data_IF_691762768220
#
_entry.id   IF_691762768220
#
_cell.length_a   1.000
_cell.length_b   1.000
_cell.length_c   1.000
_cell.angle_alpha   90.00
_cell.angle_beta   90.00
_cell.angle_gamma   90.00
#
_symmetry.space_group_name_H-M   'P 1'
#
loop_
_entity.id
_entity.type
_entity.pdbx_description
1 polymer ?
#
# COMPACT_ATOMS: atom_id res chain seq x y z
N UNK A 1 25.65 35.45 -14.04
CA UNK A 1 24.29 34.64 -14.89
C UNK A 1 23.57 35.27 -14.05
N UNK A 2 22.70 35.59 -15.77
CA UNK A 2 21.61 36.33 -15.44
C UNK A 2 20.80 35.54 -14.92
N UNK A 3 19.91 35.85 -14.16
CA UNK A 3 18.53 35.70 -12.95
C UNK A 3 17.59 34.80 -13.88
N UNK A 4 16.84 33.78 -13.99
CA UNK A 4 15.63 33.95 -14.46
C UNK A 4 14.62 34.20 -13.55
N UNK A 5 13.33 35.58 -13.92
CA UNK A 5 12.79 35.65 -13.30
C UNK A 5 11.73 34.58 -12.77
N UNK A 6 10.52 34.51 -11.75
CA UNK A 6 10.00 33.91 -10.98
C UNK A 6 8.44 33.77 -12.18
N UNK A 7 8.37 32.27 -12.74
CA UNK A 7 7.06 32.07 -13.81
C UNK A 7 5.92 33.03 -13.34
N UNK A 8 5.17 33.38 -14.00
CA UNK A 8 4.18 33.95 -14.54
C UNK A 8 2.67 32.84 -13.58
N UNK A 9 1.71 33.22 -12.62
CA UNK A 9 0.80 32.24 -12.51
C UNK A 9 0.01 31.58 -13.52
N UNK A 10 -0.12 31.54 -14.45
CA UNK A 10 -0.19 30.70 -15.67
C UNK A 10 0.21 30.40 -16.94
N UNK A 11 1.85 30.01 -16.58
CA UNK A 11 2.84 30.31 -17.33
C UNK A 11 3.01 28.50 -17.28
N UNK A 12 3.31 27.68 -18.34
CA UNK A 12 3.29 26.10 -18.32
C UNK A 12 4.49 26.04 -17.38
N UNK A 13 5.59 26.56 -16.86
CA UNK A 13 6.22 26.42 -15.66
C UNK A 13 6.78 26.88 -14.40
N UNK A 14 4.74 27.16 -14.71
CA UNK A 14 4.37 27.47 -12.68
C UNK A 14 3.88 26.14 -11.83
N UNK A 15 4.03 25.88 -11.00
CA UNK A 15 4.55 25.04 -9.92
C UNK A 15 2.72 24.76 -10.12
N UNK A 16 2.64 24.07 -9.52
CA UNK A 16 0.87 23.47 -9.52
C UNK A 16 0.56 23.21 -8.04
N UNK A 17 -1.00 23.01 -7.64
CA UNK A 17 -0.88 22.55 -6.23
C UNK A 17 -2.38 21.97 -6.12
N UNK A 18 -2.53 20.70 -5.94
CA UNK A 18 -3.70 20.20 -5.61
C UNK A 18 -4.22 20.09 -4.11
N UNK A 19 -5.50 20.75 -3.47
CA UNK A 19 -5.67 20.08 -2.19
C UNK A 19 -6.36 18.94 -2.05
N UNK A 20 -6.64 18.39 -2.99
CA UNK A 20 -7.29 16.60 -2.78
C UNK A 20 -5.73 15.76 -2.82
N UNK A 21 -4.42 16.56 -2.93
CA UNK A 21 -4.12 15.08 -3.10
C UNK A 21 -2.90 15.93 -2.12
N UNK A 22 -2.74 15.97 -0.75
CA UNK A 22 -2.01 16.73 0.50
C UNK A 22 -0.60 16.23 0.07
N UNK A 23 -0.28 15.17 -0.39
CA UNK A 23 0.84 14.42 -0.78
C UNK A 23 1.88 15.45 -1.83
N UNK A 24 0.88 16.22 -2.78
CA UNK A 24 1.83 16.79 -3.76
C UNK A 24 2.08 18.26 -3.22
N UNK A 25 1.68 18.75 -2.19
CA UNK A 25 2.18 19.66 -1.08
C UNK A 25 3.79 19.36 -1.01
N UNK A 26 4.40 18.96 -0.71
CA UNK A 26 5.95 18.40 -1.03
C UNK A 26 6.30 18.99 -2.00
N UNK A 27 6.25 18.46 -2.88
CA UNK A 27 6.29 18.02 -4.45
C UNK A 27 6.34 19.97 -5.39
N UNK A 28 5.22 20.58 -4.49
CA UNK A 28 4.90 21.90 -4.65
C UNK A 28 6.00 22.63 -4.29
N UNK A 29 6.69 22.82 -2.98
CA UNK A 29 7.24 23.20 -2.43
C UNK A 29 8.32 23.26 -3.02
N UNK A 30 9.14 22.31 -2.85
CA UNK A 30 10.59 20.89 -3.80
C UNK A 30 10.79 21.96 -5.17
N UNK A 31 9.60 22.32 -5.87
CA UNK A 31 9.69 22.79 -7.34
C UNK A 31 9.56 24.33 -6.82
N UNK A 32 9.72 24.61 -6.04
CA UNK A 32 9.13 26.26 -5.41
C UNK A 32 10.27 26.71 -5.32
N UNK A 33 11.08 26.57 -4.17
CA UNK A 33 12.42 26.11 -3.80
C UNK A 33 13.22 25.65 -4.97
N UNK A 34 13.27 25.26 -5.91
CA UNK A 34 14.47 24.68 -6.90
C UNK A 34 14.31 26.24 -7.91
N UNK A 35 12.97 26.90 -7.65
CA UNK A 35 12.28 28.68 -8.62
C UNK A 35 13.11 29.42 -8.07
N UNK A 36 13.09 29.63 -6.47
CA UNK A 36 13.59 30.54 -6.27
C UNK A 36 15.10 30.76 -6.04
N UNK A 37 15.88 28.58 -6.09
CA UNK A 37 16.76 29.11 -5.70
C UNK A 37 17.72 30.40 -7.39
N UNK A 38 17.38 29.59 -8.20
CA UNK A 38 17.07 30.15 -10.00
C UNK A 38 16.86 31.32 -9.95
N UNK A 39 16.05 31.85 -9.46
CA UNK A 39 15.23 33.31 -9.39
C UNK A 39 16.27 34.44 -8.39
N UNK A 40 17.32 33.74 -7.50
CA UNK A 40 17.99 34.42 -6.37
C UNK A 40 17.05 35.13 -5.76
N UNK A 41 15.67 34.53 -5.11
CA UNK A 41 14.63 35.22 -4.59
C UNK A 41 15.35 34.78 -3.16
N UNK A 42 16.27 35.51 -1.97
CA UNK A 42 16.64 35.55 -1.11
C UNK A 42 15.55 35.79 0.07
N UNK A 43 14.60 37.12 0.32
CA UNK A 43 14.06 37.56 0.97
C UNK A 43 12.70 36.53 1.31
N UNK A 44 12.62 36.48 2.87
CA UNK A 44 11.43 35.56 3.62
C UNK A 44 9.99 35.92 2.81
N UNK A 45 9.71 37.11 2.77
CA UNK A 45 8.40 37.87 2.63
C UNK A 45 7.87 37.36 0.95
N UNK A 46 9.24 37.77 0.17
CA UNK A 46 9.01 37.92 -1.33
C UNK A 46 8.49 36.27 -1.46
N UNK A 47 9.29 35.15 -1.01
CA UNK A 47 9.35 33.30 -0.91
C UNK A 47 7.70 33.26 -0.70
N UNK A 48 7.53 33.71 0.44
CA UNK A 48 5.81 33.46 1.19
C UNK A 48 4.48 34.10 -0.30
N UNK A 49 5.22 34.90 -0.83
CA UNK A 49 3.85 35.87 -1.67
C UNK A 49 4.41 34.68 -2.78
N UNK A 50 5.28 34.33 -3.49
CA UNK A 50 5.61 33.66 -4.45
C UNK A 50 5.26 32.06 -4.28
N UNK A 51 5.13 31.44 -3.11
CA UNK A 51 4.35 30.24 -2.63
C UNK A 51 2.77 30.56 -2.42
N UNK A 52 2.46 31.73 -2.03
CA UNK A 52 0.49 31.63 -2.62
C UNK A 52 0.35 32.17 -4.21
N UNK A 53 1.51 33.02 -5.03
CA UNK A 53 0.72 33.05 -5.80
C UNK A 53 0.29 31.95 -7.10
N UNK A 54 0.51 30.66 -6.56
CA UNK A 54 0.75 29.69 -7.70
C UNK A 54 -0.60 28.92 -7.45
N UNK A 55 -1.19 28.95 -6.48
CA UNK A 55 -2.64 28.38 -5.70
C UNK A 55 -3.73 28.86 -6.80
N UNK A 56 -4.73 27.59 -6.68
CA UNK A 56 -6.14 28.02 -6.72
C UNK A 56 -6.64 29.15 -5.51
N UNK A 57 -7.03 30.08 -6.09
CA UNK A 57 -7.91 31.22 -5.20
C UNK A 57 -7.92 31.00 -3.36
N UNK A 58 -9.04 29.49 -3.02
CA UNK A 58 -9.28 29.18 -2.21
C UNK A 58 -8.33 28.73 -1.02
N UNK A 59 -6.89 27.75 -1.58
CA UNK A 59 -6.01 27.51 -1.05
C UNK A 59 -5.04 28.51 -1.03
N UNK A 60 -4.91 29.95 -1.96
CA UNK A 60 -4.42 30.77 -1.84
C UNK A 60 -4.66 31.65 -0.37
N UNK A 61 -6.26 31.97 -0.23
CA UNK A 61 -6.82 33.03 0.97
C UNK A 61 -6.53 32.11 2.26
N UNK A 62 -6.69 30.64 2.22
CA UNK A 62 -6.60 29.99 3.53
C UNK A 62 -5.23 30.28 3.76
N UNK A 63 -3.91 30.19 2.76
CA UNK A 63 -2.47 30.12 3.33
C UNK A 63 -2.22 31.83 3.83
N UNK A 64 -2.76 32.59 2.97
CA UNK A 64 -2.32 34.05 3.68
C UNK A 64 -3.57 34.66 4.94
N UNK A 65 -4.15 34.05 5.38
CA UNK A 65 -4.65 33.97 6.82
C UNK A 65 -4.20 33.45 8.03
N UNK A 66 -2.79 32.49 7.42
CA UNK A 66 -1.88 32.22 8.57
C UNK A 66 -1.12 33.71 9.29
N UNK A 67 -1.36 33.32 10.45
CA UNK A 67 -0.45 34.38 11.49
C UNK A 67 0.35 34.44 11.08
N UNK A 68 1.28 33.15 10.43
CA UNK A 68 2.90 33.50 9.77
C UNK A 68 2.81 33.83 8.15
N UNK A 69 2.00 34.33 7.34
CA UNK A 69 2.03 34.63 6.38
C UNK A 69 2.56 36.18 6.94
N UNK A 70 1.43 36.70 7.50
CA UNK A 70 1.31 38.19 7.89
C UNK A 70 2.38 38.79 8.28
N UNK A 71 3.22 38.08 9.38
CA UNK A 71 4.06 38.38 10.07
C UNK A 71 5.47 38.58 9.93
N UNK A 72 6.09 39.35 9.28
CA UNK A 72 7.43 39.96 8.33
C UNK A 72 8.40 38.88 9.51
N UNK A 73 8.51 39.41 10.47
CA UNK A 73 9.78 38.30 11.25
C UNK A 73 9.72 37.04 11.33
N UNK A 74 8.61 36.07 10.75
CA UNK A 74 8.60 34.93 10.34
C UNK A 74 9.15 34.57 9.72
N UNK A 75 10.08 33.45 9.61
CA UNK A 75 10.86 33.14 7.99
C UNK A 75 10.08 31.99 7.35
N UNK A 76 10.62 32.09 5.73
CA UNK A 76 9.82 31.47 4.96
C UNK A 76 9.51 29.77 5.79
N UNK A 77 10.49 28.78 6.36
CA UNK A 77 10.59 27.64 6.89
C UNK A 77 9.45 27.63 7.56
N UNK A 78 9.12 28.35 8.80
CA UNK A 78 8.12 28.58 9.55
C UNK A 78 6.84 28.50 9.10
N UNK A 79 6.38 29.69 8.07
CA UNK A 79 5.77 29.27 7.25
C UNK A 79 4.89 28.11 6.18
N UNK A 80 5.89 27.08 5.91
CA UNK A 80 6.08 25.95 5.01
C UNK A 80 5.77 25.02 6.54
N UNK A 81 6.20 24.95 7.62
CA UNK A 81 6.28 24.11 7.84
C UNK A 81 4.41 24.62 8.97
N UNK A 82 4.00 25.46 8.98
CA UNK A 82 2.39 25.68 9.57
C UNK A 82 1.34 25.32 7.95
N UNK A 83 2.05 25.65 6.96
CA UNK A 83 1.30 25.07 5.91
C UNK A 83 0.92 23.49 5.74
N UNK A 84 2.14 23.16 6.03
CA UNK A 84 2.42 21.89 5.80
C UNK A 84 1.36 20.35 7.18
N UNK A 85 1.38 21.73 8.30
CA UNK A 85 0.58 20.93 9.29
C UNK A 85 -0.89 21.32 9.06
N UNK A 86 -1.30 22.51 8.33
CA UNK A 86 -2.64 22.60 8.28
C UNK A 86 -3.55 21.32 7.01
N UNK A 87 -2.49 20.97 6.23
CA UNK A 87 -2.61 19.19 5.66
C UNK A 87 -2.65 18.60 5.82
N UNK A 88 -1.59 17.87 6.83
CA UNK A 88 -1.14 16.84 7.32
C UNK A 88 -1.69 16.34 8.82
N UNK A 89 -3.09 17.31 9.22
CA UNK A 89 -3.02 16.94 10.45
C UNK A 89 -2.34 16.63 11.64
N UNK A 90 -1.16 18.06 11.95
CA UNK A 90 -0.23 18.20 12.88
C UNK A 90 0.84 17.02 13.10
N UNK A 91 0.98 16.50 11.74
CA UNK A 91 2.33 15.30 11.23
C UNK A 91 3.09 16.30 9.85
N UNK A 92 4.04 16.68 10.51
CA UNK A 92 5.12 17.61 9.98
C UNK A 92 5.90 16.84 8.07
N UNK A 93 4.94 15.62 7.82
CA UNK A 93 5.33 14.74 7.27
C UNK A 93 4.16 14.39 6.07
N UNK A 94 4.12 15.18 5.72
CA UNK A 94 2.47 15.46 4.49
C UNK A 94 2.83 14.56 3.28
N UNK A 95 3.45 12.83 3.22
CA UNK A 95 3.37 12.24 2.22
C UNK A 95 2.50 11.03 2.09
N UNK A 96 2.87 10.56 3.36
CA UNK A 96 2.14 8.92 3.57
C UNK A 96 2.13 8.52 4.77
N UNK A 97 0.63 8.20 5.23
CA UNK A 97 0.07 8.10 6.54
C UNK A 97 -0.09 6.44 6.84
N UNK A 98 -0.08 5.31 7.60
CA UNK A 98 -1.02 4.14 7.51
C UNK A 98 -2.02 3.79 6.83
N UNK A 99 -2.69 4.89 7.26
CA UNK A 99 -4.42 5.01 6.53
C UNK A 99 -3.73 5.11 4.81
N UNK A 100 -3.14 5.63 4.54
CA UNK A 100 -3.11 5.47 3.09
C UNK A 100 -2.56 3.68 2.50
N UNK A 101 -1.76 3.47 3.37
CA UNK A 101 -1.51 2.06 3.03
C UNK A 101 -2.71 1.09 3.24
N UNK A 102 -3.70 0.79 4.31
CA UNK A 102 -4.97 0.52 4.36
C UNK A 102 -6.35 0.85 3.28
N UNK A 103 -6.24 1.87 2.70
CA UNK A 103 -6.74 2.38 1.62
C UNK A 103 -5.92 1.73 -0.02
N UNK A 104 -5.06 1.90 0.27
CA UNK A 104 -4.30 1.10 -1.07
C UNK A 104 -4.65 -0.37 -0.78
N UNK A 105 -4.29 -1.12 0.49
CA UNK A 105 -4.61 -2.13 0.29
C UNK A 105 -6.47 -2.76 -0.06
N UNK A 106 -7.02 -2.03 0.86
CA UNK A 106 -8.84 -1.74 0.67
C UNK A 106 -9.07 -1.89 -1.02
N UNK A 107 -8.23 -1.00 -1.30
CA UNK A 107 -8.92 -1.04 -3.10
C UNK A 107 -8.32 -2.00 -3.87
N UNK A 108 -7.30 -2.95 -3.62
CA UNK A 108 -6.90 -3.43 -4.59
C UNK A 108 -7.48 -5.34 -3.87
N UNK A 109 -7.79 -5.29 -2.15
CA UNK A 109 -8.97 -6.41 -2.28
C UNK A 109 -9.68 -6.35 -2.82
N UNK A 110 -11.06 -5.02 -3.22
CA UNK A 110 -11.51 -5.40 -4.00
C UNK A 110 -11.21 -5.65 -5.39
N UNK A 111 -10.30 -4.51 -5.94
CA UNK A 111 -10.36 -4.72 -7.75
C UNK A 111 -9.33 -6.05 -8.00
N UNK A 112 -8.80 -6.57 -7.31
CA UNK A 112 -8.42 -7.38 -7.55
C UNK A 112 -7.02 -7.63 -8.29
N UNK A 113 -5.83 -8.44 -8.35
CA UNK A 113 -4.61 -8.71 -8.93
C UNK A 113 -5.35 -9.54 -10.22
N UNK A 114 -5.20 -9.10 -11.25
CA UNK A 114 -5.74 -9.92 -12.30
C UNK A 114 -4.53 -9.95 -13.80
N UNK A 115 -4.16 -8.67 -13.85
CA UNK A 115 -2.54 -8.55 -14.95
C UNK A 115 -1.27 -8.70 -14.09
N UNK A 116 -0.48 -8.49 -15.51
CA UNK A 116 0.90 -8.05 -14.62
C UNK A 116 0.79 -6.16 -14.78
N UNK A 117 0.04 -5.89 -15.32
CA UNK A 117 0.22 -4.99 -15.61
C UNK A 117 -0.60 -4.05 -13.96
N UNK A 118 -1.64 -4.64 -13.71
CA UNK A 118 -2.22 -4.40 -12.18
C UNK A 118 -0.99 -4.40 -11.19
N UNK A 119 -0.81 -5.88 -11.26
CA UNK A 119 0.63 -5.86 -10.21
C UNK A 119 1.65 -5.19 -10.41
N UNK A 120 1.95 -4.37 -11.38
CA UNK A 120 3.30 -3.54 -11.61
C UNK A 120 2.99 -2.49 -10.99
N UNK A 121 1.33 -1.47 -11.12
CA UNK A 121 0.86 -0.73 -10.43
C UNK A 121 0.72 -0.73 -9.09
N UNK A 122 -0.06 -1.50 -8.57
CA UNK A 122 0.32 -2.06 -7.40
C UNK A 122 1.82 -1.65 -6.73
N UNK A 123 2.32 -2.71 -7.39
CA UNK A 123 4.26 -2.63 -6.83
C UNK A 123 4.85 -0.76 -6.83
N UNK A 124 4.07 0.01 -7.99
CA UNK A 124 4.86 1.14 -7.72
C UNK A 124 4.10 1.49 -6.00
N UNK A 125 2.55 1.80 -6.13
CA UNK A 125 1.91 2.43 -5.39
C UNK A 125 2.37 2.08 -3.55
N UNK A 126 2.14 0.63 -3.89
CA UNK A 126 2.59 0.12 -2.41
C UNK A 126 4.18 0.49 -2.09
N UNK A 127 5.18 0.30 -2.69
CA UNK A 127 6.49 0.98 -2.44
C UNK A 127 6.63 2.62 -2.05
N UNK A 128 6.06 3.09 -3.15
CA UNK A 128 6.01 4.82 -3.23
C UNK A 128 5.63 5.10 -1.15
N UNK A 129 4.43 4.10 -0.57
CA UNK A 129 3.57 4.24 0.22
C UNK A 129 4.58 3.69 1.55
N UNK A 130 5.23 2.46 1.04
CA UNK A 130 6.09 1.39 2.59
C UNK A 130 7.08 1.59 2.81
N UNK A 131 7.79 2.33 1.33
CA UNK A 131 9.10 3.17 1.66
C UNK A 131 9.11 4.45 2.02
N UNK A 132 8.51 5.29 2.48
CA UNK A 132 8.15 6.17 3.21
C UNK A 132 7.72 5.91 4.91
N UNK A 133 6.86 4.84 4.55
CA UNK A 133 6.67 4.59 6.32
C UNK A 133 7.51 4.06 6.62
N UNK A 134 8.48 3.11 6.53
CA UNK A 134 9.83 2.63 6.43
C UNK A 134 10.48 3.67 7.14
N UNK A 135 10.87 4.48 6.09
CA UNK A 135 12.00 5.47 6.79
C UNK A 135 11.50 6.33 7.85
N UNK A 136 10.31 6.19 8.30
CA UNK A 136 9.48 6.98 9.41
C UNK A 136 9.51 6.19 10.42
N UNK A 137 9.96 4.93 10.62
CA UNK A 137 9.88 3.65 11.21
C UNK A 137 8.17 3.42 11.95
N UNK A 138 7.29 3.46 11.13
CA UNK A 138 5.93 2.96 11.29
C UNK A 138 5.49 2.09 11.07
N UNK A 139 6.29 1.42 10.16
CA UNK A 139 6.05 -0.34 9.79
C UNK A 139 7.70 -0.67 9.68
N UNK A 140 7.35 -1.81 10.20
CA UNK A 140 8.90 -2.92 9.80
C UNK A 140 9.35 -3.30 8.03
N UNK A 141 10.71 -3.70 7.64
CA UNK A 141 10.14 -4.30 6.44
C UNK A 141 9.42 -5.53 6.67
N UNK A 142 9.67 -6.23 7.41
CA UNK A 142 8.54 -7.74 7.80
C UNK A 142 7.04 -7.53 7.50
N UNK A 143 6.54 -6.39 8.21
CA UNK A 143 5.52 -5.75 7.96
C UNK A 143 5.22 -5.50 6.49
N UNK A 144 5.44 -4.92 5.76
CA UNK A 144 5.64 -4.47 4.82
C UNK A 144 5.83 -5.63 3.55
N UNK A 145 6.47 -6.78 3.82
CA UNK A 145 6.77 -7.99 3.04
C UNK A 145 4.99 -8.78 3.21
N UNK A 146 5.02 -8.76 4.81
CA UNK A 146 3.13 -9.46 4.59
C UNK A 146 2.17 -8.63 4.50
N UNK A 147 2.33 -7.24 4.25
CA UNK A 147 0.90 -6.14 3.37
C UNK A 147 0.70 -6.54 2.41
N UNK A 148 1.88 -7.18 1.85
CA UNK A 148 1.87 -7.13 0.39
C UNK A 148 1.50 -8.47 -0.18
N UNK A 149 1.89 -9.49 0.34
CA UNK A 149 1.24 -10.87 0.45
C UNK A 149 -0.33 -10.97 0.79
N UNK A 150 -0.57 -10.15 1.92
CA UNK A 150 -2.22 -9.51 1.79
C UNK A 150 -3.17 -9.05 1.01
N UNK A 151 -2.08 -8.14 0.14
CA UNK A 151 -2.80 -7.49 -0.83
C UNK A 151 -3.46 -8.28 -2.18
N UNK A 152 -2.50 -9.67 -2.72
CA UNK A 152 -2.69 -10.58 -3.39
C UNK A 152 -4.00 -11.21 -3.49
N UNK A 153 -5.05 -10.78 -3.35
CA UNK A 153 -6.51 -11.10 -3.59
C UNK A 153 -6.78 -11.61 -5.20
N UNK A 154 -7.58 -12.47 -5.56
CA UNK A 154 -8.08 -13.73 -4.58
C UNK A 154 -6.68 -14.46 -3.89
N UNK A 155 -7.50 -15.41 -2.75
CA UNK A 155 -6.99 -16.33 -1.71
C UNK A 155 -5.68 -17.28 -2.35
N UNK A 156 -6.77 -17.74 -4.24
CA UNK A 156 -6.08 -18.97 -5.08
C UNK A 156 -4.91 -18.54 -5.92
N UNK A 157 -4.70 -17.03 -6.01
CA UNK A 157 -3.55 -16.05 -6.21
C UNK A 157 -2.20 -16.29 -5.38
N UNK A 158 -2.69 -16.22 -4.19
CA UNK A 158 -1.53 -16.09 -2.78
C UNK A 158 -1.37 -17.00 -2.96
N UNK A 159 -1.74 -18.30 -2.52
CA UNK A 159 -1.67 -19.70 -2.49
C UNK A 159 -0.48 -20.08 -4.12
N UNK A 160 -1.07 -19.95 -4.66
CA UNK A 160 0.05 -20.08 -6.07
C UNK A 160 1.34 -18.97 -6.09
N UNK A 161 1.43 -18.11 -5.35
CA UNK A 161 2.86 -17.14 -4.88
C UNK A 161 3.49 -17.68 -3.77
N UNK A 162 2.41 -18.25 -2.66
CA UNK A 162 3.43 -18.77 -1.94
C UNK A 162 4.06 -20.25 -2.29
N UNK A 163 3.27 -20.73 -2.79
CA UNK A 163 4.32 -22.43 -3.23
C UNK A 163 5.13 -21.94 -4.43
N UNK A 164 4.96 -20.62 -5.21
CA UNK A 164 6.12 -20.49 -6.02
C UNK A 164 7.38 -20.07 -5.30
N UNK A 165 7.20 -19.13 -4.17
CA UNK A 165 7.85 -18.61 -2.97
C UNK A 165 8.82 -19.75 -2.12
N UNK A 166 7.51 -21.17 -1.90
CA UNK A 166 8.45 -22.37 -0.91
C UNK A 166 9.34 -22.62 -2.16
N UNK A 167 8.98 -23.08 -3.47
CA UNK A 167 9.86 -23.94 -4.21
C UNK A 167 11.45 -23.48 -4.91
N UNK A 168 11.26 -21.78 -4.97
CA UNK A 168 12.36 -20.68 -5.42
C UNK A 168 13.43 -20.57 -4.15
N UNK A 169 12.65 -20.90 -2.52
CA UNK A 169 13.48 -20.42 -1.26
C UNK A 169 12.87 -21.55 -0.75
N UNK A 170 13.45 -23.01 -0.60
CA UNK A 170 13.33 -24.01 0.25
C UNK A 170 13.83 -23.61 2.10
N UNK A 171 15.32 -22.86 1.83
CA UNK A 171 15.97 -23.18 3.09
C UNK A 171 15.06 -21.68 3.81
N UNK A 172 14.24 -21.20 3.73
CA UNK A 172 13.45 -19.49 4.06
C UNK A 172 12.61 -20.20 5.45
N UNK A 173 12.56 -20.29 6.34
CA UNK A 173 12.33 -20.86 7.94
C UNK A 173 10.54 -19.82 7.42
N UNK A 174 9.52 -20.93 8.22
CA UNK A 174 8.16 -20.38 7.75
C UNK A 174 7.79 -19.16 8.68
N UNK A 175 8.82 -18.81 9.43
CA UNK A 175 9.03 -17.61 10.42
C UNK A 175 9.35 -16.53 9.73
N UNK A 176 10.59 -16.40 8.76
CA UNK A 176 11.21 -15.46 8.19
C UNK A 176 10.40 -15.07 7.23
N UNK A 177 10.42 -13.13 7.28
CA UNK A 177 9.70 -12.79 5.93
C UNK A 177 10.24 -13.21 4.66
N UNK A 178 9.76 -13.28 3.94
CA UNK A 178 10.15 -12.78 2.62
C UNK A 178 10.65 -11.90 2.07
N UNK A 179 11.60 -11.40 1.14
CA UNK A 179 11.90 -9.79 0.58
C UNK A 179 10.76 -9.78 -0.43
N UNK A 180 10.54 -8.20 -0.13
CA UNK A 180 9.52 -7.94 -1.27
C UNK A 180 9.68 -8.27 -2.59
N UNK A 181 10.86 -7.86 -2.85
CA UNK A 181 11.51 -8.30 -4.72
C UNK A 181 11.16 -9.96 -4.90
N UNK A 182 11.01 -10.76 -3.94
CA UNK A 182 10.99 -12.30 -4.56
C UNK A 182 9.59 -12.19 -4.60
N UNK A 183 8.68 -11.64 -3.99
CA UNK A 183 7.22 -11.92 -3.56
C UNK A 183 6.41 -11.21 -4.79
N UNK A 184 7.27 -9.96 -5.15
CA UNK A 184 7.10 -9.36 -6.82
C UNK A 184 7.20 -10.55 -7.93
N UNK A 185 8.63 -11.07 -8.03
CA UNK A 185 9.01 -12.00 -9.02
C UNK A 185 8.04 -13.41 -9.02
N UNK A 186 7.57 -13.81 -7.81
CA UNK A 186 6.83 -14.85 -7.93
C UNK A 186 5.24 -14.88 -8.15
N UNK A 187 5.07 -13.28 -7.87
CA UNK A 187 3.63 -13.57 -8.45
C UNK A 187 3.51 -12.72 -9.85
N UNK A 188 4.47 -12.11 -10.26
CA UNK A 188 4.93 -11.65 -11.64
C UNK A 188 5.08 -12.92 -12.55
N UNK A 189 5.64 -14.49 -12.03
CA UNK A 189 6.00 -15.68 -12.83
C UNK A 189 4.87 -16.90 -12.66
N UNK A 190 3.43 -15.88 -11.68
CA UNK A 190 2.38 -16.74 -11.63
C UNK A 190 1.30 -16.15 -12.52
N UNK A 191 1.45 -14.94 -12.60
CA UNK A 191 0.27 -14.24 -13.39
C UNK A 191 0.77 -14.30 -15.31
N UNK A 192 2.04 -14.67 -15.51
CA UNK A 192 2.54 -15.35 -16.59
C UNK A 192 2.06 -16.61 -16.69
N UNK A 193 2.51 -17.30 -15.87
CA UNK A 193 1.84 -19.02 -16.06
C UNK A 193 0.27 -19.41 -16.09
N UNK A 194 -0.31 -18.39 -16.24
CA UNK A 194 -1.96 -18.67 -15.90
C UNK A 194 -2.38 -19.12 -17.62
N UNK A 195 -1.54 -19.71 -18.14
CA UNK A 195 -1.90 -20.82 -19.49
C UNK A 195 -2.00 -22.24 -19.29
N UNK A 196 -1.15 -22.30 -18.37
CA UNK A 196 -0.75 -24.07 -18.26
C UNK A 196 -1.48 -24.56 -16.97
N UNK A 197 -2.22 -24.68 -16.60
CA UNK A 197 -3.28 -26.23 -15.90
C UNK A 197 -3.03 -27.42 -17.07
N UNK A 198 -1.95 -28.62 -16.43
CA UNK A 198 -1.75 -29.53 -16.93
C UNK A 198 -3.01 -30.12 -16.09
N UNK A 199 -3.89 -30.37 -16.75
CA UNK A 199 -5.12 -31.69 -16.01
C UNK A 199 -4.31 -32.50 -15.71
N UNK A 200 -4.49 -32.98 -14.44
CA UNK A 200 -4.48 -34.21 -14.05
C UNK A 200 -5.73 -34.88 -14.24
N UNK A 201 -5.90 -35.48 -15.15
CA UNK A 201 -7.18 -36.49 -15.16
C UNK A 201 -6.84 -37.89 -14.20
N UNK A 202 -7.70 -37.57 -13.81
CA UNK A 202 -8.09 -39.02 -12.28
C UNK A 202 -8.50 -40.02 -13.59
N UNK A 203 -8.19 -41.08 -12.64
CA UNK A 203 -8.39 -42.47 -13.60
C UNK A 203 -9.47 -43.18 -13.52
N UNK A 204 -10.46 -42.70 -14.09
CA UNK A 204 -11.67 -43.52 -14.35
C UNK A 204 -11.47 -44.96 -13.91
N UNK A 205 -11.90 -45.96 -12.99
CA UNK A 205 -12.10 -47.43 -13.15
C UNK A 205 -13.38 -47.07 -13.44
N UNK A 206 -13.87 -48.56 -14.27
CA UNK A 206 -15.20 -49.04 -15.20
C UNK A 206 -15.51 -49.42 -14.60
N UNK A 207 -17.21 -49.24 -14.79
CA UNK A 207 -18.56 -50.07 -13.80
C UNK A 207 -18.13 -51.18 -13.93
N UNK A 208 -18.84 -52.06 -12.80
CA UNK A 208 -19.79 -53.41 -12.72
C UNK A 208 -20.68 -54.03 -11.84
N UNK A 209 -21.80 -53.83 -12.07
CA UNK A 209 -23.13 -54.08 -10.93
C UNK A 209 -23.03 -55.16 -10.00
N UNK A 210 -24.07 -54.89 -9.18
CA UNK A 210 -24.76 -55.87 -8.46
C UNK A 210 -24.95 -55.52 -7.27
N UNK A 211 -25.83 -55.34 -6.16
CA UNK A 211 -26.42 -56.34 -4.97
C UNK A 211 -26.89 -57.18 -4.99
N UNK A 212 -26.69 -58.17 -4.14
CA UNK A 212 -27.69 -57.88 -2.54
C UNK A 212 -26.89 -58.05 -1.37
N UNK A 213 -27.67 -57.86 0.04
CA UNK A 213 -27.47 -57.82 1.31
C UNK A 213 -27.03 -59.12 1.94
N UNK A 214 -27.37 -59.31 3.15
CA UNK A 214 -26.31 -58.47 4.51
C UNK A 214 -25.72 -59.60 5.18
N UNK A 215 -24.22 -59.02 5.68
CA UNK A 215 -23.49 -59.94 6.53
C UNK A 215 -23.43 -59.03 7.81
N UNK A 216 -23.55 -59.26 9.18
CA UNK A 216 -23.42 -58.39 10.66
C UNK A 216 -22.33 -59.10 11.02
N UNK A 217 -20.89 -57.50 11.19
CA UNK A 217 -20.00 -57.91 12.53
C UNK A 217 -19.60 -57.00 12.91
N UNK A 218 -19.82 -57.00 14.58
CA UNK A 218 -19.70 -56.43 15.84
C UNK A 218 -18.62 -55.81 15.35
N UNK A 219 -18.92 -54.16 15.63
CA UNK A 219 -18.14 -52.90 16.31
C UNK A 219 -17.24 -53.13 17.43
N UNK A 220 -16.42 -53.14 17.52
CA UNK A 220 -15.45 -53.40 18.21
C UNK A 220 -15.28 -51.48 18.74
N UNK A 221 -15.60 -51.22 19.92
CA UNK A 221 -15.53 -49.67 20.72
C UNK A 221 -14.24 -49.18 21.13
N UNK A 222 -13.86 -48.87 20.02
CA UNK A 222 -12.08 -48.08 20.37
C UNK A 222 -11.86 -46.30 19.87
N UNK A 223 -12.89 -46.56 18.59
CA UNK A 223 -12.70 -45.13 17.67
C UNK A 223 -13.68 -43.94 18.11
N UNK A 224 -14.54 -44.21 18.93
CA UNK A 224 -15.63 -43.09 19.47
C UNK A 224 -14.82 -41.69 19.78
N UNK A 225 -13.72 -41.32 20.41
CA UNK A 225 -13.42 -40.82 21.38
C UNK A 225 -12.29 -39.67 20.97
N UNK A 226 -12.21 -39.56 19.73
CA UNK A 226 -10.94 -38.82 19.01
C UNK A 226 -11.63 -37.59 18.01
N UNK A 227 -12.97 -38.23 17.47
CA UNK A 227 -13.87 -37.16 16.71
C UNK A 227 -14.62 -35.74 17.49
N UNK A 228 -14.98 -36.22 18.34
CA UNK A 228 -15.29 -35.32 19.39
C UNK A 228 -14.19 -34.04 20.31
N UNK A 229 -13.29 -34.43 19.93
CA UNK A 229 -12.42 -32.95 21.02
C UNK A 229 -11.84 -31.87 19.21
N UNK A 230 -11.84 -32.83 18.46
CA UNK A 230 -11.91 -31.31 17.17
C UNK A 230 -12.83 -30.45 16.53
N UNK A 231 -13.85 -30.61 17.31
CA UNK A 231 -15.10 -29.54 16.88
C UNK A 231 -15.13 -28.78 18.34
N UNK A 232 -14.29 -28.78 19.65
CA UNK A 232 -14.47 -28.00 20.42
C UNK A 232 -13.50 -26.70 19.61
N UNK A 233 -12.55 -26.85 19.29
CA UNK A 233 -11.32 -25.88 19.05
C UNK A 233 -11.79 -24.98 18.13
N UNK A 234 -12.69 -25.55 16.84
CA UNK A 234 -12.75 -24.75 15.93
C UNK A 234 -14.41 -23.55 16.45
N UNK A 235 -14.87 -23.89 17.96
CA UNK A 235 -15.94 -22.97 18.69
C UNK A 235 -14.87 -21.87 19.22
N UNK A 236 -13.55 -22.06 19.57
CA UNK A 236 -12.93 -21.16 20.62
C UNK A 236 -12.13 -20.37 19.51
N UNK A 237 -11.82 -20.64 18.30
CA UNK A 237 -11.28 -19.37 17.23
C UNK A 237 -12.06 -18.89 16.47
N UNK A 238 -13.70 -19.00 16.71
CA UNK A 238 -14.71 -18.73 16.00
C UNK A 238 -15.03 -17.49 17.27
N UNK A 239 -15.01 -17.32 18.83
CA UNK A 239 -14.78 -16.76 19.14
C UNK A 239 -13.86 -15.76 19.70
N UNK A 240 -12.83 -15.52 19.18
CA UNK A 240 -12.00 -14.08 19.22
C UNK A 240 -11.94 -13.30 17.75
N UNK A 241 -12.95 -13.64 17.03
CA UNK A 241 -13.20 -12.51 16.10
C UNK A 241 -13.95 -11.47 16.36
N UNK A 242 -13.09 -10.39 17.09
CA UNK A 242 -13.66 -8.80 17.03
C UNK A 242 -14.26 -8.12 16.35
N UNK A 243 -14.69 -8.06 15.87
CA UNK A 243 -15.30 -6.84 15.05
C UNK A 243 -14.92 -5.43 15.30
N UNK A 244 -13.65 -5.06 14.81
CA UNK A 244 -13.21 -3.37 14.74
C UNK A 244 -14.49 -2.70 14.49
N UNK A 245 -14.39 -2.14 14.96
CA UNK A 245 -15.85 -0.89 14.80
C UNK A 245 -15.01 0.69 14.79
#
# INVERSE_FOLDING_TARGET
>A
TMATPMPAHRDCNAPTFDSAKPHELCRYFANIEFLFDRAAVTDSSEKKKHATRYLVVEDQETWETLPVFTNITKTYNQFKTDVLKLYSGNNEECCFGVSNLDALLGHYSRTRIYSKADLTTFYRQFLRITTYLISKARISVSEQSRAFLCAMQPASLLAKVEQCLQIKKPDIRPEDPYKIIDIYDAAHFVLAGSIGTLSVASPSSPSASMLPAPAEVKADPGIALLVGSMTGLIKVLASCYIPCR
#
